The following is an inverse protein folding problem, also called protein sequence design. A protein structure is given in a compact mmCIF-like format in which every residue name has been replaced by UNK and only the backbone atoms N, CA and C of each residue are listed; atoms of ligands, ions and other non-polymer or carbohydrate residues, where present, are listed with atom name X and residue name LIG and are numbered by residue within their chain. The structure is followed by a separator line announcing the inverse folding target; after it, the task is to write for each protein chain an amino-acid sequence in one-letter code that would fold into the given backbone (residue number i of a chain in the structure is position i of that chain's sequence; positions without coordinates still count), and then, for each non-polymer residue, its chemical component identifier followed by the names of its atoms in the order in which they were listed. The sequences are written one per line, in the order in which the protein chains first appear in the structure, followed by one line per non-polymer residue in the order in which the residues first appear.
data_IF_199868570616
#
_entry.id   IF_199868570616
#
_cell.length_a   1.000
_cell.length_b   1.000
_cell.length_c   1.000
_cell.angle_alpha   90.00
_cell.angle_beta   90.00
_cell.angle_gamma   90.00
#
_symmetry.space_group_name_H-M   'P 1'
#
loop_
_entity.id
_entity.type
_entity.pdbx_description
1 polymer ?
#
# COMPACT_ATOMS: atom_id res chain seq x y z
N UNK A 1 1.33 17.21 -29.56
CA UNK A 1 2.44 16.19 -28.65
C UNK A 1 1.54 14.87 -28.07
N UNK A 2 1.64 14.10 -27.94
CA UNK A 2 1.18 13.38 -27.17
C UNK A 2 1.76 12.73 -26.35
N UNK A 3 1.58 13.16 -24.99
CA UNK A 3 2.81 12.74 -23.60
C UNK A 3 2.33 11.11 -23.49
N UNK A 4 3.37 10.49 -24.11
CA UNK A 4 3.56 9.28 -23.77
C UNK A 4 3.78 9.30 -22.22
N UNK A 5 2.40 9.21 -20.90
CA UNK A 5 3.09 8.91 -19.81
C UNK A 5 2.81 7.69 -19.53
N UNK A 6 4.24 6.78 -19.31
CA UNK A 6 4.53 5.48 -18.79
C UNK A 6 4.33 5.44 -17.65
N UNK A 7 2.81 4.77 -17.72
CA UNK A 7 2.00 3.73 -16.41
C UNK A 7 3.11 3.11 -16.02
N UNK A 8 3.48 3.11 -14.78
CA UNK A 8 3.90 1.60 -14.05
C UNK A 8 2.96 1.02 -13.48
N UNK A 9 3.30 -0.16 -13.76
CA UNK A 9 2.55 -1.49 -13.40
C UNK A 9 2.40 -1.76 -11.70
N UNK A 10 1.56 -1.55 -11.11
CA UNK A 10 1.46 -2.01 -9.34
C UNK A 10 0.99 -3.12 -8.64
N UNK A 11 1.15 -3.28 -7.82
CA UNK A 11 0.17 -4.38 -6.76
C UNK A 11 0.33 -3.34 -5.28
N UNK A 12 -0.93 -3.73 -5.08
CA UNK A 12 -1.37 -2.95 -3.73
C UNK A 12 -1.70 -4.47 -2.15
N UNK A 13 -1.03 -3.89 -1.45
CA UNK A 13 -1.05 -5.14 0.07
C UNK A 13 -1.72 -3.64 1.18
N UNK A 14 -2.38 -4.22 1.71
CA UNK A 14 -3.31 -3.78 2.72
C UNK A 14 -3.36 -4.91 3.60
N UNK A 15 -3.02 -4.44 5.29
CA UNK A 15 -2.64 -4.84 6.39
C UNK A 15 -4.45 -4.12 6.94
N UNK A 16 -5.48 -4.64 6.64
CA UNK A 16 -6.73 -4.86 7.08
C UNK A 16 -7.27 -4.55 8.64
N UNK A 17 -8.10 -3.37 9.31
CA UNK A 17 -8.23 -4.00 10.61
C UNK A 17 -10.10 -4.36 10.32
N UNK A 18 -10.57 -4.92 12.13
CA UNK A 18 -11.51 -5.53 11.99
C UNK A 18 -12.35 -4.43 13.00
N UNK A 19 -11.97 -3.01 13.05
CA UNK A 19 -12.69 -2.13 14.20
C UNK A 19 -14.24 -1.83 13.01
N UNK A 20 -15.03 -1.93 13.50
CA UNK A 20 -16.58 -1.30 13.37
C UNK A 20 -16.17 0.34 12.88
N UNK A 21 -15.56 0.92 13.18
CA UNK A 21 -15.63 2.72 13.19
C UNK A 21 -14.77 2.68 11.44
N UNK A 22 -13.95 2.11 11.21
CA UNK A 22 -13.38 2.28 9.76
C UNK A 22 -13.78 2.02 8.54
N UNK A 23 -14.22 2.75 7.82
CA UNK A 23 -14.70 2.21 6.01
C UNK A 23 -13.34 1.90 5.38
N UNK A 24 -12.93 0.95 5.42
CA UNK A 24 -11.86 0.13 4.61
C UNK A 24 -12.12 0.13 3.36
N UNK A 25 -13.01 0.07 2.89
CA UNK A 25 -12.94 -0.38 1.56
C UNK A 25 -13.12 1.79 0.80
N UNK A 26 -13.52 2.62 1.36
CA UNK A 26 -13.20 3.98 1.25
C UNK A 26 -11.78 4.25 1.63
N UNK A 27 -11.14 3.78 2.35
CA UNK A 27 -10.00 4.16 2.33
C UNK A 27 -9.12 3.51 1.30
N UNK A 28 -9.14 2.30 1.02
CA UNK A 28 -8.14 1.72 0.04
C UNK A 28 -9.00 2.24 -1.21
N UNK A 29 -10.04 2.91 -1.74
CA UNK A 29 -10.27 3.05 -2.95
C UNK A 29 -9.65 5.01 -3.64
N UNK A 30 -9.71 5.87 -2.37
CA UNK A 30 -8.99 6.93 -1.81
C UNK A 30 -7.56 6.50 -2.45
N UNK A 31 -6.80 5.69 -1.66
CA UNK A 31 -5.37 4.99 -1.87
C UNK A 31 -5.07 4.85 -3.96
N UNK A 32 -5.99 3.93 -4.08
CA UNK A 32 -6.10 3.70 -5.38
C UNK A 32 -6.04 4.66 -6.76
N UNK A 33 -6.95 5.54 -5.99
CA UNK A 33 -7.53 6.80 -7.04
C UNK A 33 -5.75 7.64 -7.16
N UNK A 34 -5.55 7.74 -5.71
CA UNK A 34 -4.27 8.65 -5.66
C UNK A 34 -3.08 7.80 -6.50
N UNK A 35 -2.70 6.80 -6.20
CA UNK A 35 -1.62 5.94 -7.16
C UNK A 35 -1.89 6.06 -8.58
N UNK A 36 -3.30 6.08 -8.55
CA UNK A 36 -3.50 6.41 -10.16
C UNK A 36 -2.97 7.70 -10.95
N UNK A 37 -3.02 9.00 -9.88
CA UNK A 37 -2.84 10.01 -10.21
C UNK A 37 -1.30 10.48 -10.28
N UNK A 38 -0.58 9.23 -9.99
CA UNK A 38 0.89 8.98 -10.04
C UNK A 38 1.16 7.97 -11.30
N UNK A 39 0.79 7.41 -12.38
CA UNK A 39 0.60 7.08 -13.54
C UNK A 39 1.01 5.40 -12.50
N UNK A 40 0.66 5.15 -11.58
CA UNK A 40 0.20 3.97 -11.03
C UNK A 40 -0.70 2.75 -11.58
N UNK A 41 -0.40 2.15 -12.33
CA UNK A 41 -2.20 1.21 -12.68
C UNK A 41 -2.09 -0.23 -11.30
N UNK A 42 -2.87 -0.30 -10.71
CA UNK A 42 -3.04 -1.29 -9.53
C UNK A 42 -3.66 -2.20 -10.23
N UNK A 43 -2.60 -3.22 -10.80
CA UNK A 43 -3.12 -4.50 -11.73
C UNK A 43 -3.57 -6.11 -10.40
N UNK A 44 -3.20 -6.16 -9.27
CA UNK A 44 -3.39 -6.98 -8.28
C UNK A 44 -3.38 -6.41 -7.02
N UNK A 45 -4.66 -6.62 -5.94
CA UNK A 45 -4.89 -6.43 -4.81
C UNK A 45 -4.90 -7.70 -4.04
N UNK A 46 -3.95 -7.54 -2.81
CA UNK A 46 -3.68 -8.70 -1.73
C UNK A 46 -4.31 -7.86 -0.50
N UNK A 47 -4.62 -8.73 0.94
CA UNK A 47 -4.94 -8.13 2.16
C UNK A 47 -4.92 -8.90 2.93
N UNK A 48 -4.50 -8.93 4.12
CA UNK A 48 -4.66 -9.37 5.46
C UNK A 48 -5.57 -8.60 6.82
N UNK A 49 -6.53 -9.76 6.75
CA UNK A 49 -7.38 -9.26 8.08
C UNK A 49 -6.59 -9.36 9.24
N UNK A 50 -6.76 -8.05 10.43
CA UNK A 50 -6.01 -8.26 12.27
C UNK A 50 -4.53 -8.25 12.04
N UNK A 51 -4.84 -8.40 13.71
CA UNK A 51 -3.33 -8.17 13.19
C UNK A 51 -2.62 -9.39 14.35
N UNK A 52 -3.32 -10.33 14.93
CA UNK A 52 -2.89 -11.93 15.52
C UNK A 52 -2.61 -12.88 14.72
N UNK A 53 -3.31 -13.14 13.40
CA UNK A 53 -2.68 -13.95 12.40
C UNK A 53 -1.16 -13.64 11.77
N UNK A 54 -0.49 -13.99 12.30
CA UNK A 54 1.03 -14.37 12.20
C UNK A 54 1.54 -14.95 10.72
N UNK A 55 0.63 -15.85 10.51
CA UNK A 55 0.88 -16.21 8.87
C UNK A 55 0.89 -15.81 7.71
N UNK A 56 -0.17 -14.26 8.24
CA UNK A 56 -0.03 -13.40 6.65
C UNK A 56 -0.10 -13.72 5.73
N UNK A 57 -1.91 -14.49 5.22
CA UNK A 57 -1.51 -15.12 4.31
C UNK A 57 -1.62 -14.53 3.19
N UNK A 58 -2.56 -13.16 2.81
CA UNK A 58 -2.35 -12.08 2.24
C UNK A 58 -0.77 -11.80 1.30
N UNK A 59 -0.36 -11.48 2.78
CA UNK A 59 1.69 -11.28 2.17
C UNK A 59 2.16 -12.40 1.21
N UNK A 60 2.08 -13.68 1.98
CA UNK A 60 2.47 -15.01 1.21
C UNK A 60 1.63 -14.60 -0.08
N UNK A 61 0.67 -15.01 -0.20
CA UNK A 61 0.23 -14.39 -1.67
C UNK A 61 1.19 -13.80 -2.62
N UNK A 62 0.71 -12.77 -2.00
CA UNK A 62 1.76 -11.50 -2.73
C UNK A 62 3.15 -11.79 -3.16
N UNK A 63 4.03 -12.87 -2.33
CA UNK A 63 5.67 -13.04 -2.77
C UNK A 63 5.63 -14.02 -3.79
N UNK A 64 4.33 -15.54 -3.74
CA UNK A 64 4.38 -16.05 -4.23
C UNK A 64 3.97 -15.98 -5.69
N UNK A 65 2.89 -14.91 -5.50
CA UNK A 65 2.90 -13.60 -7.19
C UNK A 65 3.46 -13.61 -7.90
N UNK A 66 4.20 -12.79 -6.96
CA UNK A 66 5.76 -12.11 -7.35
C UNK A 66 6.69 -12.85 -8.35
N UNK A 67 7.02 -14.12 -7.38
CA UNK A 67 7.77 -15.02 -8.06
C UNK A 67 7.49 -15.83 -9.32
N UNK A 68 5.60 -15.63 -9.70
CA UNK A 68 5.08 -16.54 -10.43
C UNK A 68 4.87 -15.21 -11.87
N UNK A 69 5.54 -14.24 -11.30
CA UNK A 69 5.63 -13.07 -12.89
C UNK A 69 6.69 -13.26 -13.93
N UNK A 70 6.09 -13.64 -15.20
CA UNK A 70 6.83 -13.66 -16.18
C UNK A 70 7.83 -12.40 -16.49
N UNK A 71 7.00 -10.81 -15.86
CA UNK A 71 7.92 -9.90 -15.70
C UNK A 71 8.16 -8.87 -14.31
N UNK A 72 8.92 -8.30 -13.93
CA UNK A 72 8.95 -7.87 -13.06
C UNK A 72 8.07 -6.57 -12.97
N UNK A 73 7.53 -6.26 -11.73
CA UNK A 73 6.39 -5.22 -11.41
C UNK A 73 7.15 -4.07 -11.20
N UNK A 74 6.68 -2.91 -11.46
CA UNK A 74 6.99 -1.46 -11.54
C UNK A 74 7.22 -1.25 -9.77
N UNK A 75 5.85 -1.28 -9.06
CA UNK A 75 6.11 -0.71 -8.04
C UNK A 75 5.16 -1.73 -7.00
N UNK A 76 5.70 -2.15 -5.51
CA UNK A 76 4.54 -2.88 -4.72
C UNK A 76 4.56 -1.78 -3.76
N UNK A 77 3.07 -1.33 -3.73
CA UNK A 77 2.40 -0.36 -2.60
C UNK A 77 2.08 -1.07 -1.75
N UNK A 78 2.41 -0.86 -0.10
CA UNK A 78 2.15 -1.44 1.14
C UNK A 78 1.25 -0.34 2.00
N UNK A 79 -0.07 -0.61 2.69
CA UNK A 79 -0.81 0.11 3.47
C UNK A 79 -0.93 -0.80 4.58
N UNK A 80 -0.55 -0.19 5.46
CA UNK A 80 -1.20 -0.87 7.22
C UNK A 80 -2.65 0.31 7.92
N UNK A 81 -3.36 0.00 8.62
CA UNK A 81 -3.67 0.67 9.12
C UNK A 81 -2.84 0.71 10.98
N UNK A 82 -2.05 0.18 11.12
CA UNK A 82 -1.08 0.34 12.27
C UNK A 82 -0.63 1.13 12.42
N UNK A 83 -1.24 2.06 13.06
CA UNK A 83 -0.50 3.47 13.43
C UNK A 83 0.53 3.25 13.92
N UNK A 84 0.83 2.27 14.98
CA UNK A 84 2.05 1.75 15.47
C UNK A 84 3.11 1.47 14.80
N UNK A 85 3.43 1.18 13.69
CA UNK A 85 4.83 0.67 12.68
C UNK A 85 4.85 -0.82 12.64
N UNK A 86 4.11 -2.24 13.76
CA UNK A 86 4.46 -2.79 14.03
C UNK A 86 4.19 -3.48 12.70
N UNK A 87 3.61 -3.41 11.55
CA UNK A 87 3.32 -4.17 10.52
C UNK A 87 4.68 -3.65 10.15
N UNK A 88 5.14 -2.44 9.53
CA UNK A 88 6.32 -1.77 8.37
C UNK A 88 7.55 -2.68 9.42
N UNK A 89 7.94 -2.91 10.49
CA UNK A 89 8.82 -4.30 11.17
C UNK A 89 8.49 -5.44 10.38
N UNK A 90 7.42 -6.02 10.30
CA UNK A 90 7.14 -7.52 9.72
C UNK A 90 7.51 -7.49 8.08
N UNK A 91 7.03 -6.37 7.42
CA UNK A 91 7.32 -6.02 6.06
C UNK A 91 8.28 -5.98 5.69
N UNK A 92 9.67 -5.29 6.54
CA UNK A 92 11.25 -5.28 6.54
C UNK A 92 11.59 -6.96 6.47
N UNK A 93 10.94 -7.70 6.89
CA UNK A 93 11.80 -9.42 7.26
C UNK A 93 11.91 -9.79 5.45
N UNK A 94 10.20 -9.47 4.87
CA UNK A 94 9.90 -10.04 3.48
C UNK A 94 10.29 -9.44 2.48
N UNK A 95 11.01 -7.82 2.52
CA UNK A 95 11.30 -6.94 2.15
C UNK A 95 12.51 -7.08 1.09
N UNK A 96 13.72 -8.05 1.03
CA UNK A 96 14.66 -8.83 0.42
C UNK A 96 14.05 -9.51 -0.56
N UNK A 97 13.28 -9.89 -0.33
CA UNK A 97 12.31 -11.05 -1.26
C UNK A 97 11.78 -10.45 -2.52
N UNK A 98 10.70 -9.14 -2.03
CA UNK A 98 9.88 -8.33 -2.66
C UNK A 98 10.93 -7.38 -3.62
N UNK A 99 11.78 -6.80 -3.23
CA UNK A 99 12.61 -6.37 -4.15
C UNK A 99 13.36 -6.99 -5.20
N UNK A 100 13.54 -8.25 -5.02
CA UNK A 100 14.06 -8.96 -6.12
C UNK A 100 12.93 -9.21 -7.39
N UNK A 101 12.27 -8.34 -6.98
CA UNK A 101 10.99 -8.94 -8.41
C UNK A 101 10.01 -7.53 -8.44
N UNK A 102 10.42 -6.42 -7.77
CA UNK A 102 9.19 -5.06 -7.83
C UNK A 102 10.51 -3.75 -8.22
N UNK A 103 10.51 -3.00 -8.90
CA UNK A 103 11.71 -1.92 -8.92
C UNK A 103 11.43 -1.01 -7.47
N UNK A 104 10.36 -0.89 -7.42
CA UNK A 104 9.95 0.31 -6.42
C UNK A 104 8.77 -0.48 -5.22
N UNK A 105 9.27 0.16 -3.95
CA UNK A 105 8.39 -0.52 -2.86
C UNK A 105 8.00 0.96 -1.91
N UNK A 106 6.22 1.07 -2.45
CA UNK A 106 6.12 2.60 -1.05
C UNK A 106 5.54 2.27 -0.09
N UNK A 107 5.38 2.81 0.73
CA UNK A 107 4.52 2.50 2.20
C UNK A 107 4.05 4.09 2.51
N UNK A 108 2.74 3.46 2.70
CA UNK A 108 1.84 4.28 2.44
C UNK A 108 1.30 4.74 4.61
N UNK A 109 1.80 5.39 4.91
CA UNK A 109 1.84 5.31 6.23
C UNK A 109 0.10 6.89 6.67
N UNK A 110 -0.15 6.44 7.51
CA UNK A 110 -1.68 7.53 8.20
C UNK A 110 -0.76 8.17 9.35
N UNK A 111 -0.67 9.07 9.15
CA UNK A 111 -0.20 10.36 9.85
C UNK A 111 -1.40 10.99 11.04
N UNK A 112 -1.24 10.84 11.87
CA UNK A 112 -2.32 10.94 12.87
C UNK A 112 -2.09 12.27 13.24
N UNK A 113 -2.39 13.36 12.38
CA UNK A 113 -2.48 14.99 13.13
C UNK A 113 -2.99 15.12 14.26
N UNK A 114 -2.24 15.57 15.24
CA UNK A 114 -2.26 15.97 16.71
C UNK A 114 -3.71 17.05 16.88
N UNK A 115 -4.85 17.34 15.93
CA UNK A 115 -5.19 18.29 16.00
C UNK A 115 -6.69 18.27 15.43
N UNK A 116 -6.84 17.38 14.17
CA UNK A 116 -8.34 16.90 14.73
C UNK A 116 -9.06 16.43 15.39
N UNK A 117 -10.04 17.12 15.45
CA UNK A 117 -10.72 16.30 16.34
C UNK A 117 -12.29 15.39 15.03
N UNK A 118 -11.33 14.92 14.20
CA UNK A 118 -12.22 14.15 13.29
C UNK A 118 -11.37 13.09 12.36
N UNK A 119 -11.58 12.23 12.82
CA UNK A 119 -10.66 11.01 12.35
C UNK A 119 -10.54 11.00 10.88
N UNK A 120 -11.77 11.27 10.06
CA UNK A 120 -11.91 10.99 8.66
C UNK A 120 -11.48 11.77 7.57
N UNK A 121 -11.12 13.40 7.76
CA UNK A 121 -11.11 14.46 6.26
C UNK A 121 -9.28 14.58 5.96
N UNK A 122 -8.36 14.31 7.11
CA UNK A 122 -6.70 14.85 7.18
C UNK A 122 -5.83 13.79 6.22
N UNK A 123 -6.71 12.70 5.69
CA UNK A 123 -5.86 11.03 5.31
C UNK A 123 -5.20 12.14 3.75
N UNK A 124 -6.62 12.45 3.04
CA UNK A 124 -6.42 12.59 1.25
C UNK A 124 -5.81 13.58 0.93
N UNK A 125 -5.63 14.71 1.71
CA UNK A 125 -4.83 16.12 1.19
C UNK A 125 -3.65 16.16 1.46
N UNK A 126 -2.90 15.47 2.29
CA UNK A 126 -1.51 15.51 2.89
C UNK A 126 -0.75 15.34 1.45
N UNK A 127 -0.42 16.32 1.06
CA UNK A 127 0.89 16.45 0.17
C UNK A 127 1.85 15.70 0.36
N UNK A 128 2.38 16.03 1.79
CA UNK A 128 4.01 15.55 2.30
C UNK A 128 3.93 13.87 2.61
N UNK A 129 2.93 12.97 2.49
CA UNK A 129 2.80 11.66 3.17
C UNK A 129 3.13 11.06 1.18
N UNK A 130 2.76 12.09 -0.01
CA UNK A 130 3.10 11.35 -1.02
C UNK A 130 4.54 12.40 -1.84
N UNK A 131 5.24 12.68 -1.23
CA UNK A 131 6.29 13.59 -1.54
C UNK A 131 7.64 12.57 -1.55
N UNK A 132 7.38 11.37 -1.07
CA UNK A 132 8.79 10.23 -1.62
C UNK A 132 8.31 9.57 -3.02
N UNK A 133 7.42 9.79 -4.05
CA UNK A 133 6.76 8.99 -4.72
C UNK A 133 7.78 10.04 -6.14
N UNK A 134 8.70 10.80 -5.67
CA UNK A 134 9.36 11.43 -6.57
C UNK A 134 10.78 10.84 -6.91
#
# INVERSE_FOLDING_TARGET
MFNSYNYKTGIFYSQRIVEKNYNVAAIENKILERLNEYNIDIVKKFSDLGYLNLQRPGLNELITYLINLESNIDVVAFYSFDFLGRDKRRISFVMPRIKRYAKEVIFIENKILPHSNGINKDFIDNKIAWKLIN
#
